data_IF_206827060901
#
_entry.id   IF_206827060901
#
_cell.length_a   1.000
_cell.length_b   1.000
_cell.length_c   1.000
_cell.angle_alpha   90.00
_cell.angle_beta   90.00
_cell.angle_gamma   90.00
#
_symmetry.space_group_name_H-M   'P 1'
#
loop_
_entity.id
_entity.type
_entity.pdbx_description
1 polymer ?
#
# COMPACT_ATOMS: atom_id res chain seq x y z
N UNK A 1 -26.26 5.53 10.39
CA UNK A 1 -25.56 6.47 10.83
C UNK A 1 -26.13 8.00 10.76
N UNK A 2 -25.83 8.70 11.35
CA UNK A 2 -26.38 10.68 10.96
C UNK A 2 -25.23 11.01 10.04
N UNK A 3 -25.98 11.59 9.35
CA UNK A 3 -25.03 12.68 7.72
C UNK A 3 -23.55 13.32 8.58
N UNK A 4 -24.16 13.73 9.55
CA UNK A 4 -22.89 14.98 10.05
C UNK A 4 -21.32 13.70 10.16
N UNK A 5 -21.70 12.52 10.54
CA UNK A 5 -20.71 11.23 10.99
C UNK A 5 -20.21 11.26 9.26
N UNK A 6 -20.91 10.94 8.41
CA UNK A 6 -20.74 10.51 7.06
C UNK A 6 -19.69 11.82 6.70
N UNK A 7 -19.99 12.89 6.66
CA UNK A 7 -19.20 14.11 6.29
C UNK A 7 -17.96 14.13 6.87
N UNK A 8 -17.54 13.82 8.18
CA UNK A 8 -16.59 13.71 9.05
C UNK A 8 -15.42 12.36 8.41
N UNK A 9 -16.36 11.32 8.31
CA UNK A 9 -15.63 10.35 7.64
C UNK A 9 -14.77 10.60 6.27
N UNK A 10 -15.80 11.11 5.55
CA UNK A 10 -14.96 11.91 4.33
C UNK A 10 -14.51 12.92 4.24
N UNK A 11 -14.56 13.74 5.24
CA UNK A 11 -13.45 14.71 5.31
C UNK A 11 -11.83 14.21 5.84
N UNK A 12 -11.99 13.29 6.70
CA UNK A 12 -10.32 12.84 7.23
C UNK A 12 -9.17 12.64 6.28
N UNK A 13 -7.79 12.92 7.16
CA UNK A 13 -6.95 13.01 5.86
C UNK A 13 -6.49 11.81 5.74
N UNK A 14 -5.82 11.12 4.91
CA UNK A 14 -5.52 9.91 4.71
C UNK A 14 -4.20 10.63 4.12
N UNK A 15 -3.17 8.94 4.40
CA UNK A 15 -1.58 9.04 3.70
C UNK A 15 -2.08 8.14 2.08
N UNK A 16 -1.68 8.54 1.34
CA UNK A 16 -1.43 8.45 -0.15
C UNK A 16 -0.56 7.86 0.20
N UNK A 17 -0.05 6.87 -0.90
CA UNK A 17 1.50 6.29 -1.45
C UNK A 17 1.12 5.35 -2.47
N UNK A 18 2.56 5.64 -2.87
CA UNK A 18 2.23 5.23 -4.75
C UNK A 18 3.64 3.74 -4.00
N UNK A 19 3.31 2.28 -4.31
CA UNK A 19 3.74 1.50 -3.90
C UNK A 19 4.13 0.95 -5.61
N UNK A 20 5.90 1.08 -5.88
CA UNK A 20 6.80 0.29 -6.99
C UNK A 20 7.18 -1.18 -6.26
N UNK A 21 6.84 -2.32 -7.43
CA UNK A 21 7.17 -3.49 -7.17
C UNK A 21 7.67 -3.71 -8.21
N UNK A 22 9.05 -4.88 -8.47
CA UNK A 22 9.98 -5.40 -9.50
C UNK A 22 9.02 -7.01 -9.60
N UNK A 23 9.36 -7.05 -10.72
CA UNK A 23 8.64 -8.97 -11.08
C UNK A 23 9.29 -9.53 -12.12
N UNK A 24 8.97 -10.54 -12.59
CA UNK A 24 9.67 -11.31 -13.35
C UNK A 24 8.19 -11.70 -14.87
N UNK A 25 7.42 -11.00 -14.35
CA UNK A 25 6.09 -11.09 -15.36
C UNK A 25 5.34 -9.78 -15.41
N UNK A 26 4.55 -9.31 -16.56
CA UNK A 26 3.90 -8.24 -16.57
C UNK A 26 2.26 -8.30 -15.68
N UNK A 27 2.37 -9.31 -15.14
CA UNK A 27 1.08 -9.24 -14.38
C UNK A 27 1.22 -9.55 -12.74
N UNK A 28 2.29 -9.85 -12.71
CA UNK A 28 3.05 -10.59 -11.04
C UNK A 28 1.70 -9.52 -10.00
N UNK A 29 1.61 -8.36 -9.97
CA UNK A 29 1.20 -7.65 -9.05
C UNK A 29 -0.54 -7.83 -9.09
N UNK A 30 -1.22 -7.98 -9.94
CA UNK A 30 -2.17 -8.41 -10.25
C UNK A 30 -2.72 -8.90 -9.35
N UNK A 31 -4.25 -7.83 -8.48
CA UNK A 31 -4.66 -8.73 -7.31
C UNK A 31 -3.51 -8.64 -6.19
N UNK A 32 -2.78 -8.38 -5.99
CA UNK A 32 -1.90 -8.15 -4.97
C UNK A 32 -3.05 -6.65 -4.08
N UNK A 33 -2.50 -6.93 -2.53
CA UNK A 33 -2.84 -6.71 -1.52
C UNK A 33 -2.15 -5.52 -0.95
N UNK A 34 -2.31 -4.47 0.12
CA UNK A 34 -1.24 -4.00 1.06
C UNK A 34 -1.78 -3.50 1.97
N UNK A 35 -1.31 -3.78 3.18
CA UNK A 35 -1.09 -3.34 4.76
C UNK A 35 0.26 -2.94 5.16
N UNK A 36 -0.11 -1.81 6.38
CA UNK A 36 0.44 -1.27 7.00
C UNK A 36 0.60 -2.37 8.12
N UNK A 37 1.45 -2.93 8.76
CA UNK A 37 2.04 -3.61 9.84
C UNK A 37 2.74 -2.49 10.88
N UNK A 38 2.05 -2.96 12.27
CA UNK A 38 2.17 -2.19 13.48
C UNK A 38 1.96 -2.65 15.07
N UNK A 39 3.13 -3.85 15.13
CA UNK A 39 3.88 -4.64 15.94
C UNK A 39 3.15 -5.57 15.35
N UNK A 40 1.86 -6.17 16.05
CA UNK A 40 0.88 -6.58 15.47
C UNK A 40 -0.52 -7.06 14.73
N UNK A 41 -0.85 -5.24 14.74
CA UNK A 41 -1.90 -4.81 13.90
C UNK A 41 -1.43 -4.78 12.37
N UNK A 42 -2.22 -5.48 11.57
CA UNK A 42 -2.59 -5.04 10.13
C UNK A 42 -3.50 -4.37 9.86
N UNK A 43 -3.23 -2.58 9.42
CA UNK A 43 -4.08 -1.84 8.82
C UNK A 43 -4.23 -2.36 7.72
N UNK A 44 -5.43 -2.52 7.13
CA UNK A 44 -6.32 -2.19 5.35
C UNK A 44 -6.01 -1.12 4.86
N UNK A 45 -5.72 -0.51 3.51
CA UNK A 45 -5.40 0.31 2.92
C UNK A 45 -7.21 0.34 2.27
N UNK A 46 -7.64 1.50 2.95
CA UNK A 46 -9.30 2.16 2.89
C UNK A 46 -9.63 2.42 1.47
N UNK A 47 -9.08 2.45 0.50
CA UNK A 47 -9.02 2.55 -0.92
C UNK A 47 -7.51 2.31 -1.89
N UNK A 48 -7.52 1.69 -2.90
CA UNK A 48 -6.28 1.08 -3.20
C UNK A 48 -6.59 0.63 -5.14
N UNK A 49 -5.44 1.36 -5.68
CA UNK A 49 -5.53 1.70 -7.25
C UNK A 49 -5.21 -0.05 -7.95
N UNK A 50 -5.71 -0.11 -8.88
CA UNK A 50 -5.26 -1.04 -9.60
C UNK A 50 -3.97 -0.94 -9.99
N UNK A 51 -3.15 -2.46 -9.77
CA UNK A 51 -1.67 -2.54 -10.16
C UNK A 51 -1.66 -2.14 -11.53
N UNK A 52 -0.78 -0.95 -12.14
CA UNK A 52 -0.26 -1.28 -13.40
C UNK A 52 -0.03 -2.15 -14.15
N UNK A 53 0.16 -2.57 -15.56
CA UNK A 53 0.76 -3.75 -15.70
C UNK A 53 2.01 -3.08 -15.99
N UNK A 54 2.91 -4.12 -15.94
CA UNK A 54 4.22 -4.31 -15.35
C UNK A 54 4.93 -3.70 -16.93
N UNK A 55 6.09 -2.40 -16.79
CA UNK A 55 7.13 -2.62 -17.92
C UNK A 55 7.98 -2.44 -17.49
N UNK A 56 8.52 -3.12 -18.61
CA UNK A 56 9.66 -3.37 -19.27
C UNK A 56 10.99 -2.57 -18.28
N UNK A 57 11.82 -3.05 -17.36
CA UNK A 57 12.92 -2.02 -17.14
C UNK A 57 14.61 -2.43 -18.56
N UNK A 58 14.84 -1.75 -18.50
CA UNK A 58 16.24 -2.33 -19.64
C UNK A 58 16.95 -2.45 -18.80
N UNK A 59 17.93 -3.51 -19.06
CA UNK A 59 18.99 -3.91 -18.29
C UNK A 59 19.29 -4.09 -16.71
N UNK A 60 18.04 -4.49 -16.41
CA UNK A 60 18.06 -5.06 -15.16
C UNK A 60 17.71 -6.73 -14.75
N UNK A 61 18.04 -7.76 -14.08
CA UNK A 61 17.81 -8.94 -14.28
C UNK A 61 16.17 -8.78 -13.91
N UNK A 62 15.52 -8.12 -12.94
CA UNK A 62 13.69 -7.83 -12.83
C UNK A 62 13.36 -6.95 -13.78
N UNK A 63 12.42 -8.32 -15.01
CA UNK A 63 11.65 -7.89 -16.41
C UNK A 63 11.00 -6.88 -16.13
N UNK A 64 9.63 -6.61 -15.12
CA UNK A 64 9.09 -5.99 -15.44
C UNK A 64 8.30 -4.94 -13.68
N UNK A 65 8.52 -4.10 -13.93
CA UNK A 65 7.74 -2.94 -12.73
C UNK A 65 6.39 -2.77 -12.66
N UNK A 66 5.80 -2.85 -11.54
CA UNK A 66 4.15 -2.64 -11.69
C UNK A 66 4.21 -1.23 -10.37
N UNK A 67 3.24 -0.29 -10.39
CA UNK A 67 2.99 0.23 -9.81
C UNK A 67 1.69 0.72 -9.03
N UNK A 68 1.30 0.58 -7.84
CA UNK A 68 -0.36 1.26 -7.21
C UNK A 68 -0.38 2.10 -6.41
N UNK A 69 -1.23 2.88 -6.10
CA UNK A 69 -1.46 3.69 -4.90
C UNK A 69 -2.00 2.99 -3.74
N UNK A 70 -2.65 3.33 -3.00
CA UNK A 70 -2.41 3.10 -1.66
C UNK A 70 -3.19 4.17 -0.69
N UNK A 71 -4.35 4.44 -0.22
CA UNK A 71 -4.72 4.82 0.91
C UNK A 71 -5.31 4.43 2.03
N UNK A 72 -4.38 4.90 3.35
CA UNK A 72 -4.70 4.37 4.63
C UNK A 72 -5.32 6.04 5.73
N UNK A 73 -6.63 5.71 6.29
CA UNK A 73 -7.29 6.48 6.91
C UNK A 73 -6.13 6.99 7.98
N UNK A 74 -5.83 8.10 8.36
CA UNK A 74 -4.63 8.31 9.72
C UNK A 74 -5.27 8.27 11.11
N UNK A 75 -6.67 8.15 11.38
CA UNK A 75 -7.31 7.09 12.51
C UNK A 75 -6.95 5.80 12.38
N UNK A 76 -6.59 5.25 11.89
CA UNK A 76 -6.25 3.31 11.65
C UNK A 76 -4.74 3.23 12.47
N UNK A 77 -4.21 3.96 11.93
CA UNK A 77 -2.26 3.64 12.55
C UNK A 77 -2.46 4.70 13.10
N UNK A 78 -0.95 5.10 13.71
CA UNK A 78 -0.59 5.53 14.41
C UNK A 78 1.12 6.10 13.89
N UNK A 79 1.34 7.55 13.14
CA UNK A 79 2.50 7.81 11.98
C UNK A 79 3.33 8.19 12.74
N UNK A 80 3.49 7.44 14.39
CA UNK A 80 4.82 7.43 15.32
C UNK A 80 5.43 6.28 15.47
N UNK A 81 4.33 5.19 15.39
CA UNK A 81 5.02 3.56 15.36
C UNK A 81 5.54 3.16 14.24
N UNK A 82 6.66 2.38 14.71
CA UNK A 82 7.40 1.35 13.19
C UNK A 82 5.92 0.79 12.79
N UNK A 83 6.42 0.82 11.32
CA UNK A 83 5.73 0.13 10.56
C UNK A 83 6.36 -0.09 9.16
N UNK A 84 5.86 -1.59 9.31
CA UNK A 84 5.91 -2.20 8.02
C UNK A 84 5.09 -2.09 7.05
N UNK A 85 5.49 -1.59 5.26
CA UNK A 85 3.98 -2.14 4.54
C UNK A 85 4.15 -2.97 3.86
N UNK A 86 3.28 -4.25 3.74
CA UNK A 86 3.55 -5.17 3.53
C UNK A 86 2.29 -5.61 2.59
N UNK A 87 3.02 -6.24 1.40
CA UNK A 87 2.38 -6.56 0.38
C UNK A 87 2.04 -7.98 0.51
N UNK A 88 0.80 -8.42 0.17
CA UNK A 88 0.36 -9.72 0.04
C UNK A 88 -0.29 -10.31 -1.66
N UNK A 89 0.76 -11.03 -2.12
CA UNK A 89 0.04 -11.81 -3.49
C UNK A 89 -0.72 -12.92 -3.52
N UNK A 90 -1.50 -12.82 -4.91
CA UNK A 90 -2.51 -13.82 -4.63
C UNK A 90 -1.68 -15.46 -4.41
N UNK A 91 -0.95 -15.31 -5.05
CA UNK A 91 0.10 -16.97 -4.89
C UNK A 91 0.38 -17.18 -2.92
N UNK A 92 -0.02 -16.43 -2.51
CA UNK A 92 0.41 -16.41 -0.75
C UNK A 92 1.87 -15.91 -0.50
N UNK A 93 2.59 -15.03 -1.62
CA UNK A 93 3.99 -14.85 -1.15
C UNK A 93 3.58 -13.23 -0.66
N UNK A 94 4.38 -12.78 0.31
CA UNK A 94 4.64 -11.56 1.00
C UNK A 94 6.40 -10.80 0.50
N UNK A 95 5.67 -9.39 0.67
CA UNK A 95 6.72 -8.54 0.27
C UNK A 95 6.32 -7.49 1.91
N UNK A 96 7.98 -7.63 2.63
CA UNK A 96 7.61 -6.59 3.78
C UNK A 96 8.62 -5.33 3.27
N UNK A 97 8.51 -3.94 3.54
CA UNK A 97 9.15 -2.77 3.59
C UNK A 97 8.88 -2.26 4.47
N UNK A 98 10.19 -2.15 5.27
CA UNK A 98 10.20 -1.14 6.65
C UNK A 98 10.47 0.47 6.01
N UNK A 99 9.31 0.55 7.32
CA UNK A 99 8.69 2.17 6.79
C UNK A 99 8.76 3.13 7.58
N UNK A 100 9.49 4.13 7.09
CA UNK A 100 9.59 5.40 8.66
C UNK A 100 8.31 6.66 8.36
N UNK A 101 7.15 6.65 8.95
CA UNK A 101 6.50 8.08 8.96
C UNK A 101 6.87 8.84 9.53
N UNK A 102 7.35 8.62 10.88
CA UNK A 102 7.20 9.78 11.69
C UNK A 102 8.32 11.54 10.81
N UNK A 103 8.81 11.05 9.73
CA UNK A 103 9.17 12.51 9.29
C UNK A 103 7.97 12.87 7.97
N UNK A 104 6.69 12.49 7.81
CA UNK A 104 5.67 13.18 7.50
C UNK A 104 5.08 14.21 8.27
N UNK A 105 5.39 15.18 7.31
CA UNK A 105 4.31 16.52 8.21
C UNK A 105 3.43 17.48 7.45
#
# INVERSE_FOLDING_TARGET
>A
MPESKIQEILNMPNLEMEIGLCGQEEFFAEGADVALQQGSTNVMAVDKGKPSRGRKIPGSEMDYVSRFSARFAYQDFDPQAVTNIVVFFPDGKLVTIEADFSKIK
#
